data_IF_408681171097
#
_entry.id   IF_408681171097
#
_cell.length_a   1.000
_cell.length_b   1.000
_cell.length_c   1.000
_cell.angle_alpha   90.00
_cell.angle_beta   90.00
_cell.angle_gamma   90.00
#
_symmetry.space_group_name_H-M   'P 1'
#
loop_
_entity.id
_entity.type
_entity.pdbx_description
1 polymer ?
#
# COMPACT_ATOMS: atom_id res chain seq x y z
N UNK A 1 1.03 -23.23 26.54
CA UNK A 1 1.30 -22.74 26.18
C UNK A 1 2.04 -22.85 25.00
N UNK A 2 1.58 -22.14 23.91
CA UNK A 2 2.32 -22.45 22.47
C UNK A 2 2.83 -21.37 21.86
N UNK A 3 4.05 -22.19 21.86
CA UNK A 3 5.32 -20.91 21.25
C UNK A 3 4.98 -20.22 19.75
N UNK A 4 5.05 -18.90 20.49
CA UNK A 4 4.77 -18.24 18.95
C UNK A 4 5.98 -18.25 18.28
N UNK A 5 6.58 -19.03 17.23
CA UNK A 5 7.62 -19.23 16.48
C UNK A 5 7.72 -18.27 15.37
N UNK A 6 8.21 -17.30 15.58
CA UNK A 6 7.92 -16.22 15.08
C UNK A 6 8.09 -16.31 13.28
N UNK A 7 6.84 -16.48 12.57
CA UNK A 7 6.66 -16.83 11.35
C UNK A 7 7.38 -15.89 10.44
N UNK A 8 7.82 -16.59 9.92
CA UNK A 8 9.53 -16.22 8.61
C UNK A 8 8.01 -15.97 7.42
N UNK A 9 8.29 -14.42 7.35
CA UNK A 9 7.52 -14.05 6.16
C UNK A 9 7.60 -14.96 4.74
N UNK A 10 6.87 -15.21 3.79
CA UNK A 10 7.38 -15.69 2.17
C UNK A 10 8.71 -14.48 2.13
N UNK A 11 9.58 -14.53 1.48
CA UNK A 11 10.22 -13.54 0.78
C UNK A 11 9.76 -12.95 -0.57
N UNK A 12 8.78 -13.37 -1.07
CA UNK A 12 8.33 -12.78 -2.79
C UNK A 12 7.10 -11.81 -1.74
N UNK A 13 6.45 -12.07 -0.51
CA UNK A 13 5.82 -11.27 0.01
C UNK A 13 5.93 -10.03 0.45
N UNK A 14 7.28 -10.48 1.16
CA UNK A 14 8.31 -9.04 1.30
C UNK A 14 8.77 -8.17 0.53
N UNK A 15 9.42 -8.90 -0.80
CA UNK A 15 9.14 -7.74 -2.07
C UNK A 15 8.43 -7.34 -2.25
N UNK A 16 7.00 -7.46 -3.06
CA UNK A 16 6.10 -7.07 -3.35
C UNK A 16 5.21 -6.08 -2.39
N UNK A 17 5.13 -6.52 -0.82
CA UNK A 17 4.54 -5.52 0.00
C UNK A 17 5.65 -4.23 0.20
N UNK A 18 7.12 -4.40 0.35
CA UNK A 18 7.59 -3.37 0.03
C UNK A 18 8.18 -2.53 -1.07
N UNK A 19 7.20 -2.84 -2.17
CA UNK A 19 7.17 -2.39 -3.15
C UNK A 19 6.15 -1.61 -3.63
N UNK A 20 5.28 -1.84 -2.53
CA UNK A 20 3.42 -0.85 -2.87
C UNK A 20 4.00 0.26 -1.58
N UNK A 21 4.78 0.47 -0.22
CA UNK A 21 4.85 1.11 0.41
C UNK A 21 5.57 1.44 -0.21
N UNK A 22 6.78 1.85 -0.90
CA UNK A 22 7.72 2.53 -1.59
C UNK A 22 7.21 3.23 -2.93
N UNK A 23 6.47 2.66 -3.85
CA UNK A 23 5.54 3.48 -4.62
C UNK A 23 4.38 4.45 -4.13
N UNK A 24 4.00 4.11 -3.62
CA UNK A 24 2.90 4.43 -2.56
C UNK A 24 3.27 5.75 -2.17
N UNK A 25 4.50 6.07 -1.23
CA UNK A 25 4.45 7.05 -0.76
C UNK A 25 5.13 7.80 -1.46
N UNK A 26 5.90 7.00 -2.68
CA UNK A 26 6.34 8.05 -3.70
C UNK A 26 5.97 8.79 -4.29
N UNK A 27 4.20 8.83 -4.92
CA UNK A 27 3.42 8.90 -5.31
C UNK A 27 2.53 9.59 -4.63
N UNK A 28 2.25 9.50 -3.27
CA UNK A 28 1.37 10.36 -2.23
C UNK A 28 2.40 11.70 -1.83
N UNK A 29 3.15 11.72 -1.80
CA UNK A 29 4.37 12.89 -1.21
C UNK A 29 4.59 13.64 -2.13
N UNK A 30 4.63 13.36 -3.44
CA UNK A 30 5.00 13.90 -4.61
C UNK A 30 3.87 15.63 -4.56
N UNK A 31 4.58 16.14 -4.51
CA UNK A 31 4.08 18.16 -4.94
C UNK A 31 3.07 18.39 -5.74
N UNK A 32 3.31 18.03 -6.93
CA UNK A 32 2.14 17.67 -7.88
C UNK A 32 3.20 18.73 -8.78
N UNK A 33 3.87 19.77 -8.58
CA UNK A 33 4.66 20.93 -9.45
C UNK A 33 4.91 20.38 -11.16
N UNK A 34 5.57 19.06 -10.88
CA UNK A 34 5.68 18.16 -12.09
C UNK A 34 4.78 17.27 -12.43
N UNK A 35 3.94 17.58 -13.18
CA UNK A 35 2.60 16.51 -13.70
C UNK A 35 3.17 15.53 -14.19
N UNK A 36 4.21 15.41 -14.79
CA UNK A 36 4.83 14.18 -15.64
C UNK A 36 5.28 13.35 -14.77
N UNK A 37 6.37 13.61 -13.96
CA UNK A 37 6.49 12.86 -12.52
C UNK A 37 5.57 13.02 -11.67
N UNK A 38 4.59 13.27 -11.34
CA UNK A 38 3.32 13.05 -10.75
C UNK A 38 2.17 11.45 -11.30
N UNK A 39 2.60 11.55 -12.81
CA UNK A 39 1.71 10.34 -13.27
C UNK A 39 2.35 9.77 -13.62
N UNK A 40 4.23 9.74 -13.75
CA UNK A 40 4.87 8.58 -13.88
C UNK A 40 4.86 7.55 -12.03
N UNK A 41 4.66 8.43 -11.31
CA UNK A 41 4.62 7.82 -9.74
C UNK A 41 3.75 7.14 -9.27
N UNK A 42 2.33 7.75 -9.74
CA UNK A 42 1.20 7.50 -9.66
C UNK A 42 0.47 6.05 -10.79
N UNK A 43 1.14 6.23 -11.66
CA UNK A 43 1.35 4.50 -12.29
C UNK A 43 1.83 3.71 -12.12
N UNK A 44 3.32 3.87 -11.38
CA UNK A 44 4.05 2.78 -10.38
C UNK A 44 3.19 2.27 -9.42
N UNK A 45 2.70 3.29 -8.97
CA UNK A 45 1.73 2.49 -7.12
C UNK A 45 0.70 2.29 -8.15
N UNK A 46 0.30 2.40 -9.22
CA UNK A 46 -0.93 1.63 -9.75
C UNK A 46 -0.69 0.27 -10.16
N UNK A 47 0.36 0.18 -11.00
CA UNK A 47 1.10 -1.24 -11.29
C UNK A 47 1.13 -2.27 -9.93
N UNK A 48 1.99 -1.60 -8.52
CA UNK A 48 2.80 -2.33 -7.76
C UNK A 48 1.13 -2.87 -7.06
N UNK A 49 0.44 -2.11 -6.58
CA UNK A 49 -1.21 -2.24 -6.17
C UNK A 49 -1.78 -3.98 -7.07
N UNK A 50 -1.43 -3.37 -8.16
CA UNK A 50 -2.24 -4.66 -9.14
C UNK A 50 -1.37 -6.26 -8.84
N UNK A 51 -0.36 -5.78 -8.99
CA UNK A 51 0.64 -6.85 -8.93
C UNK A 51 0.33 -7.39 -7.54
N UNK A 52 0.67 -6.53 -6.65
CA UNK A 52 0.53 -7.02 -5.22
C UNK A 52 -1.00 -8.02 -4.72
N UNK A 53 -1.68 -7.35 -4.77
CA UNK A 53 -3.12 -8.07 -5.23
C UNK A 53 -3.58 -9.42 -5.96
N UNK A 54 -3.03 -9.24 -7.54
CA UNK A 54 -2.87 -10.38 -7.76
C UNK A 54 -2.49 -11.66 -7.11
N UNK A 55 -1.44 -11.35 -6.57
CA UNK A 55 -0.08 -12.40 -5.65
C UNK A 55 -0.79 -13.09 -4.72
N UNK A 56 -1.35 -11.58 -3.95
CA UNK A 56 -1.36 -11.73 -2.50
C UNK A 56 -2.80 -11.85 -1.67
N UNK A 57 -3.49 -11.15 -2.17
CA UNK A 57 -5.04 -11.27 -2.12
C UNK A 57 -5.58 -12.68 -1.36
N UNK A 58 -6.08 -12.25 -0.19
CA UNK A 58 -6.60 -13.84 0.46
C UNK A 58 -5.57 -14.49 0.82
N UNK A 59 -4.34 -14.47 0.75
CA UNK A 59 -3.39 -15.69 0.85
C UNK A 59 -3.19 -15.67 2.60
N UNK A 60 -3.69 -17.38 2.46
CA UNK A 60 -3.49 -17.71 3.68
C UNK A 60 -2.14 -17.47 4.93
N UNK A 61 -1.33 -17.40 4.26
CA UNK A 61 -0.06 -17.34 4.42
C UNK A 61 0.26 -16.06 5.13
N UNK A 62 -0.19 -15.29 4.38
CA UNK A 62 -0.34 -13.54 5.00
C UNK A 62 -1.53 -12.61 5.98
N UNK A 63 -2.57 -13.29 5.80
CA UNK A 63 -3.86 -13.00 6.15
C UNK A 63 -3.90 -12.21 7.04
N UNK A 64 -3.59 -12.95 8.40
CA UNK A 64 -3.51 -12.47 9.91
C UNK A 64 -1.94 -12.42 9.64
N UNK A 65 -1.41 -11.41 9.23
CA UNK A 65 0.13 -10.46 8.99
C UNK A 65 -0.41 -9.10 9.29
N UNK A 66 0.13 -8.27 10.38
CA UNK A 66 0.13 -7.06 10.60
C UNK A 66 0.14 -6.28 9.31
N UNK A 67 1.51 -6.42 8.43
CA UNK A 67 2.10 -5.62 7.62
C UNK A 67 0.70 -6.15 6.55
N UNK A 68 0.12 -7.15 6.18
CA UNK A 68 -0.99 -7.42 5.01
C UNK A 68 -2.15 -6.36 5.05
N UNK A 69 -2.29 -6.98 6.67
CA UNK A 69 -3.87 -5.59 7.14
C UNK A 69 -3.83 -4.25 7.21
N UNK A 70 -2.97 -3.99 7.26
CA UNK A 70 -2.38 -2.62 7.17
C UNK A 70 -2.35 -2.14 5.50
N UNK A 71 -1.40 -2.81 4.87
CA UNK A 71 -1.47 -2.67 3.22
C UNK A 71 -3.13 -2.54 2.91
N UNK A 72 -4.04 -3.53 3.42
CA UNK A 72 -4.92 -3.65 3.05
C UNK A 72 -6.18 -2.44 3.01
N UNK A 73 -5.96 -1.97 4.64
CA UNK A 73 -6.37 -0.76 5.10
C UNK A 73 -6.30 0.77 3.63
N UNK A 74 -4.67 0.55 3.45
CA UNK A 74 -4.13 1.61 2.89
C UNK A 74 -4.74 1.69 1.74
N UNK A 75 -5.02 0.27 0.89
CA UNK A 75 -5.29 0.35 -0.43
C UNK A 75 -7.02 0.35 -0.64
N UNK A 76 -7.86 -0.05 0.27
CA UNK A 76 -8.90 0.58 0.66
C UNK A 76 -9.02 1.38 0.56
N UNK A 77 -8.94 2.24 1.47
CA UNK A 77 -8.82 3.82 1.74
C UNK A 77 -8.60 4.86 0.66
N UNK A 78 -7.59 4.44 -0.17
CA UNK A 78 -7.53 4.78 -1.91
C UNK A 78 -8.37 4.94 -2.52
N UNK A 79 -8.70 3.31 -3.26
CA UNK A 79 -9.79 3.33 -3.57
C UNK A 79 -11.25 3.53 -3.19
N UNK A 80 -11.52 3.19 -1.92
CA UNK A 80 -13.05 4.30 -1.84
C UNK A 80 -12.98 5.58 -2.04
N UNK A 81 -11.53 6.58 -2.08
CA UNK A 81 -11.94 7.85 -2.31
C UNK A 81 -11.75 8.08 -3.60
N UNK A 82 -10.87 7.38 -4.93
CA UNK A 82 -10.87 7.42 -5.77
C UNK A 82 -12.11 6.90 -6.75
N UNK A 83 -12.86 5.82 -5.82
CA UNK A 83 -14.08 5.65 -6.30
C UNK A 83 -15.16 6.11 -6.68
N UNK A 84 -15.22 7.35 -5.26
CA UNK A 84 -16.62 8.39 -5.04
C UNK A 84 -15.59 9.71 -5.51
N UNK A 85 -14.96 10.21 -5.56
CA UNK A 85 -14.34 11.37 -6.54
C UNK A 85 -13.74 11.46 -7.28
N UNK A 86 -13.62 10.07 -8.08
CA UNK A 86 -13.24 10.11 -9.55
C UNK A 86 -11.46 10.61 -9.50
N UNK A 87 -11.30 9.59 -10.59
CA UNK A 87 -9.57 9.32 -11.09
C UNK A 87 -8.72 10.97 -10.49
N UNK A 88 -9.32 11.56 -10.98
CA UNK A 88 -8.29 13.22 -10.91
C UNK A 88 -8.79 13.78 -9.46
N UNK A 89 -9.41 13.17 -9.07
CA UNK A 89 -9.38 14.42 -7.67
C UNK A 89 -8.33 14.14 -6.84
N UNK A 90 -8.00 15.62 -6.26
CA UNK A 90 -7.01 15.68 -5.44
C UNK A 90 -7.76 15.35 -4.18
N UNK A 91 -7.10 14.42 -3.62
CA UNK A 91 -6.67 13.83 -2.29
C UNK A 91 -6.71 14.91 -0.80
N UNK A 92 -7.78 14.84 0.12
CA UNK A 92 -7.39 15.49 1.27
C UNK A 92 -6.25 15.19 1.83
N UNK A 93 -5.88 16.31 2.82
CA UNK A 93 -4.94 16.00 3.85
C UNK A 93 -4.68 14.97 4.73
N UNK A 94 -5.95 14.83 5.74
CA UNK A 94 -6.48 14.07 6.19
C UNK A 94 -6.89 12.49 5.76
N UNK A 95 -6.73 12.32 5.03
CA UNK A 95 -6.99 10.84 3.79
C UNK A 95 -5.63 10.58 3.53
N UNK A 96 -4.86 11.39 3.11
CA UNK A 96 -3.71 11.15 2.71
C UNK A 96 -2.39 10.56 4.17
N UNK A 97 -2.45 11.71 5.28
CA UNK A 97 -2.29 11.20 6.21
C UNK A 97 -2.46 10.35 6.97
N UNK A 98 -3.74 9.29 6.87
CA UNK A 98 -3.90 8.11 7.10
C UNK A 98 -3.70 7.23 6.38
N UNK A 99 -3.66 7.42 5.04
CA UNK A 99 -2.91 5.92 4.22
C UNK A 99 -1.53 5.83 4.37
N UNK A 100 -0.69 7.28 4.79
CA UNK A 100 0.58 6.84 4.87
C UNK A 100 0.81 6.56 6.39
N UNK A 101 -0.11 6.61 7.61
CA UNK A 101 0.41 6.40 8.53
C UNK A 101 0.19 4.43 8.55
N UNK A 102 -0.89 3.85 7.88
CA UNK A 102 -0.89 2.53 7.42
C UNK A 102 -0.08 1.74 6.64
N UNK A 103 0.90 2.43 5.78
CA UNK A 103 1.81 2.10 4.92
C UNK A 103 2.83 2.03 6.32
N UNK A 104 3.14 3.21 6.66
CA UNK A 104 3.86 2.79 7.82
C UNK A 104 4.47 2.12 8.66
N UNK A 105 2.88 1.93 8.74
CA UNK A 105 2.81 0.47 10.36
C UNK A 105 2.92 -1.06 9.30
N UNK A 106 2.58 -0.77 8.00
CA UNK A 106 2.80 -1.60 7.15
C UNK A 106 4.54 -2.31 7.17
N UNK A 107 5.43 -1.19 7.11
CA UNK A 107 6.42 -0.91 6.76
C UNK A 107 7.54 -1.42 7.47
N UNK A 108 6.93 -1.21 9.29
CA UNK A 108 7.12 -1.83 10.91
C UNK A 108 7.20 -3.01 10.83
N UNK A 109 5.92 -3.77 10.19
CA UNK A 109 5.78 -5.36 10.32
C UNK A 109 6.43 -6.18 8.72
N UNK A 110 7.26 -5.67 8.23
CA UNK A 110 7.90 -6.45 7.44
C UNK A 110 9.07 -6.42 6.87
#
# INVERSE_FOLDING_TARGET
MWDKVGKVLPKAYLKSAREVVKTLRESLEEDGKDVAKFRRTADAAKESIREYLSGWRGQQAVITEESYVSLEKAIRSLADFYSKAGPFASMPEDIKAKILDDLKTAEAFL
#
